data_IF_441838678470
#
_entry.id   IF_441838678470
#
_cell.length_a   1.000
_cell.length_b   1.000
_cell.length_c   1.000
_cell.angle_alpha   90.00
_cell.angle_beta   90.00
_cell.angle_gamma   90.00
#
_symmetry.space_group_name_H-M   'P 1'
#
loop_
_entity.id
_entity.type
_entity.pdbx_description
1 polymer ?
#
# COMPACT_ATOMS: atom_id res chain seq x y z
N UNK A 1 -2.00 15.57 0.83
CA UNK A 1 -2.82 14.47 1.18
C UNK A 1 -3.47 13.66 0.27
N UNK A 2 -3.86 13.57 -1.12
CA UNK A 2 -3.96 12.86 -2.33
C UNK A 2 -3.03 11.51 -2.38
N UNK A 3 -2.09 11.44 -2.69
CA UNK A 3 -0.51 10.53 -2.59
C UNK A 3 -1.24 9.69 -1.28
N UNK A 4 -1.29 10.18 -0.27
CA UNK A 4 -1.62 9.40 1.52
C UNK A 4 -2.98 8.85 1.47
N UNK A 5 -3.93 9.30 0.86
CA UNK A 5 -5.04 8.72 1.11
C UNK A 5 -5.18 7.39 -0.33
N UNK A 6 -4.56 7.89 -1.37
CA UNK A 6 -4.28 6.19 -2.51
C UNK A 6 -3.61 5.57 -1.71
N UNK A 7 -2.30 5.58 -0.99
CA UNK A 7 -1.75 4.55 -0.52
C UNK A 7 -2.65 3.75 0.78
N UNK A 8 -3.07 4.42 1.26
CA UNK A 8 -3.96 3.93 2.80
C UNK A 8 -5.06 2.94 1.89
N UNK A 9 -5.92 3.61 0.77
CA UNK A 9 -6.64 2.58 0.30
C UNK A 9 -5.89 1.68 -0.22
N UNK A 10 -4.76 2.13 -1.16
CA UNK A 10 -3.82 0.72 -1.69
C UNK A 10 -3.82 -0.50 -0.42
N UNK A 11 -3.19 -0.21 0.50
CA UNK A 11 -2.59 -0.96 1.72
C UNK A 11 -4.14 -1.82 2.41
N UNK A 12 -5.44 -0.86 2.18
CA UNK A 12 -6.19 -1.97 2.46
C UNK A 12 -7.01 -2.53 1.83
N UNK A 13 -6.63 -2.81 0.14
CA UNK A 13 -6.78 -3.73 -0.61
C UNK A 13 -6.28 -5.03 -0.55
N UNK A 14 -5.07 -4.24 -0.17
CA UNK A 14 -3.78 -5.09 0.28
C UNK A 14 -3.78 -6.83 1.25
N UNK A 15 -4.83 -6.50 2.23
CA UNK A 15 -5.09 -6.41 3.60
C UNK A 15 -3.95 -6.16 3.98
N UNK A 16 -2.97 -5.00 3.75
CA UNK A 16 -1.25 -4.86 4.69
C UNK A 16 -2.00 -4.04 6.15
N UNK A 17 -2.03 -4.81 7.62
CA UNK A 17 -2.01 -3.73 8.45
C UNK A 17 -1.06 -2.48 8.79
N UNK A 18 -1.51 -1.48 9.25
CA UNK A 18 -0.87 -0.29 9.34
C UNK A 18 0.50 -0.33 9.98
N UNK A 19 1.31 -0.95 10.66
CA UNK A 19 2.68 -1.41 10.90
C UNK A 19 3.60 -1.62 9.84
N UNK A 20 3.08 -2.37 8.76
CA UNK A 20 3.46 -3.02 7.83
C UNK A 20 3.63 -1.73 6.49
N UNK A 21 2.65 -1.40 6.67
CA UNK A 21 2.41 -0.11 5.62
C UNK A 21 3.21 0.97 6.23
N UNK A 22 3.14 1.32 7.35
CA UNK A 22 4.39 2.57 8.10
C UNK A 22 5.66 1.45 7.85
N UNK A 23 6.35 0.03 7.89
CA UNK A 23 7.49 -0.03 7.48
C UNK A 23 7.63 -0.12 6.14
N UNK A 24 6.95 -0.41 5.01
CA UNK A 24 7.16 -0.10 3.68
C UNK A 24 7.24 0.98 3.53
N UNK A 25 6.78 2.36 4.17
CA UNK A 25 7.18 3.82 3.89
C UNK A 25 8.49 4.05 4.51
N UNK A 26 8.68 3.51 5.55
CA UNK A 26 9.76 4.12 5.95
C UNK A 26 9.85 4.94 7.33
N UNK A 27 8.49 4.72 7.97
CA UNK A 27 8.08 5.77 8.73
C UNK A 27 8.01 5.44 10.26
N UNK A 28 8.26 6.48 11.35
CA UNK A 28 8.93 5.33 12.58
C UNK A 28 7.89 5.53 13.70
N UNK A 29 6.54 5.97 12.80
CA UNK A 29 5.16 5.34 13.72
C UNK A 29 3.70 5.78 12.87
N UNK A 30 2.98 4.63 13.33
CA UNK A 30 2.49 4.27 12.83
C UNK A 30 0.34 5.80 12.78
N UNK A 31 1.26 6.40 14.02
CA UNK A 31 0.44 7.76 15.10
C UNK A 31 0.82 8.60 13.40
N UNK A 32 1.68 8.70 12.61
CA UNK A 32 1.88 9.14 11.52
C UNK A 32 1.26 9.15 10.42
N UNK A 33 0.44 7.87 10.24
CA UNK A 33 -0.32 7.56 9.40
C UNK A 33 -1.64 8.76 8.98
N UNK A 34 -1.97 8.97 9.89
CA UNK A 34 -3.39 9.64 10.46
C UNK A 34 -3.22 11.30 9.41
N UNK A 35 -2.04 12.05 9.98
CA UNK A 35 -1.83 13.17 8.89
C UNK A 35 -0.45 13.05 8.09
N UNK A 36 -0.77 11.86 7.48
CA UNK A 36 0.72 11.24 6.80
C UNK A 36 0.76 12.43 5.49
N UNK A 37 1.38 12.98 5.19
CA UNK A 37 1.91 14.00 3.80
C UNK A 37 2.99 12.99 3.22
N UNK A 38 2.63 13.29 1.66
CA UNK A 38 3.81 12.38 0.76
C UNK A 38 3.60 13.42 -0.22
N UNK A 39 5.47 13.95 -0.61
CA UNK A 39 5.47 14.65 -1.74
C UNK A 39 5.41 12.91 -2.72
N UNK A 40 5.18 13.61 -4.06
CA UNK A 40 5.30 12.38 -5.29
C UNK A 40 6.55 12.37 -5.50
N UNK A 41 7.58 13.14 -4.92
CA UNK A 41 9.02 13.10 -5.64
C UNK A 41 10.07 13.06 -4.95
N UNK A 42 9.08 12.47 -3.30
CA UNK A 42 10.17 12.42 -1.92
C UNK A 42 10.43 10.77 -2.26
N UNK A 43 11.03 9.92 -1.79
CA UNK A 43 11.82 8.54 -1.42
C UNK A 43 10.33 7.86 -0.79
N UNK A 44 10.04 8.49 0.02
CA UNK A 44 8.52 7.92 0.54
C UNK A 44 7.30 8.24 -0.37
N UNK A 45 6.96 8.89 -1.05
CA UNK A 45 6.25 9.44 -2.35
C UNK A 45 6.64 7.73 -3.40
N UNK A 46 7.53 8.06 -3.76
CA UNK A 46 7.94 6.71 -4.99
C UNK A 46 7.76 5.96 -4.54
N UNK A 47 8.05 5.01 -3.18
CA UNK A 47 7.28 4.32 -2.44
C UNK A 47 6.09 3.87 -2.57
N UNK A 48 4.92 4.99 -2.16
CA UNK A 48 3.64 5.10 -2.25
C UNK A 48 3.60 4.53 -3.41
N UNK A 49 3.89 5.44 -4.61
CA UNK A 49 3.24 5.46 -5.66
C UNK A 49 3.88 3.55 -6.39
N UNK A 50 5.12 3.43 -6.24
CA UNK A 50 5.19 2.06 -6.44
C UNK A 50 4.22 1.07 -5.86
N UNK A 51 3.54 1.08 -4.77
CA UNK A 51 2.91 0.21 -3.91
C UNK A 51 0.97 0.28 -4.17
N UNK A 52 0.78 1.25 -4.85
CA UNK A 52 -0.26 1.66 -5.53
C UNK A 52 -0.19 1.17 -6.88
N UNK A 53 0.44 1.14 -7.84
CA UNK A 53 0.77 0.69 -9.51
C UNK A 53 1.07 -0.65 -8.92
N UNK A 54 1.30 -1.57 -7.62
CA UNK A 54 1.45 -2.94 -7.56
C UNK A 54 -0.44 -3.29 -7.45
N UNK A 55 -0.94 -2.62 -6.53
CA UNK A 55 -2.36 -2.82 -6.63
C UNK A 55 -3.07 -2.99 -7.79
N UNK A 56 -2.83 -1.55 -8.24
CA UNK A 56 -3.81 -1.76 -9.67
C UNK A 56 -3.08 -2.56 -10.73
N UNK A 57 -2.18 -3.06 -10.66
CA UNK A 57 -1.79 -4.43 -11.71
C UNK A 57 -2.36 -5.23 -11.23
N UNK A 58 -2.41 -5.59 -9.58
CA UNK A 58 -2.80 -7.07 -9.35
C UNK A 58 -4.60 -6.90 -9.09
N UNK A 59 -5.34 -5.50 -9.13
CA UNK A 59 -6.43 -6.05 -9.59
C UNK A 59 -6.81 -5.84 -10.81
N UNK A 60 -6.55 -5.39 -11.84
CA UNK A 60 -6.52 -5.88 -13.52
C UNK A 60 -6.01 -7.13 -13.74
N UNK A 61 -5.35 -8.02 -12.77
CA UNK A 61 -4.88 -9.74 -13.10
C UNK A 61 -6.54 -10.14 -12.39
N UNK A 62 -6.97 -9.80 -11.53
CA UNK A 62 -7.93 -10.59 -10.66
C UNK A 62 -9.17 -10.01 -10.54
N UNK A 63 -9.70 -9.02 -11.79
CA UNK A 63 -10.67 -8.53 -11.97
C UNK A 63 -11.46 -7.53 -10.72
N UNK A 64 -11.03 -7.40 -9.84
CA UNK A 64 -11.00 -6.64 -8.91
C UNK A 64 -11.73 -7.71 -7.34
N UNK A 65 -10.77 -8.72 -7.13
CA UNK A 65 -11.10 -9.76 -6.16
C UNK A 65 -9.92 -9.49 -5.33
N UNK A 66 -10.73 -8.89 -4.29
CA UNK A 66 -9.51 -8.35 -3.10
C UNK A 66 -9.15 -9.90 -2.21
N UNK A 67 -9.78 -10.83 -2.27
CA UNK A 67 -9.11 -12.00 -1.67
C UNK A 67 -8.38 -12.58 -1.95
N UNK A 68 -8.29 -13.12 -3.48
CA UNK A 68 -7.24 -13.04 -4.45
C UNK A 68 -6.00 -12.29 -4.56
N UNK A 69 -6.36 -10.98 -4.49
CA UNK A 69 -5.30 -9.79 -4.53
C UNK A 69 -4.18 -10.31 -3.15
N UNK A 70 -5.13 -10.42 -1.56
CA UNK A 70 -4.44 -10.48 -0.13
C UNK A 70 -3.96 -11.98 -0.72
N UNK A 71 -4.45 -13.11 -1.24
CA UNK A 71 -4.03 -14.23 -1.21
C UNK A 71 -2.14 -14.60 -1.99
N UNK A 72 -2.48 -13.41 -3.27
CA UNK A 72 -1.74 -13.58 -3.69
C UNK A 72 -0.12 -12.87 -3.30
N UNK A 73 -0.32 -11.68 -1.97
CA UNK A 73 1.16 -11.13 -1.29
C UNK A 73 1.27 -12.19 -0.12
N UNK A 74 0.02 -12.81 0.21
CA UNK A 74 0.22 -13.90 1.70
C UNK A 74 0.65 -15.49 1.55
N UNK A 75 0.11 -15.99 -0.12
CA UNK A 75 1.18 -17.15 -0.37
C UNK A 75 2.54 -17.54 -0.14
N UNK A 76 3.38 -17.25 0.53
CA UNK A 76 4.14 -18.05 0.65
C UNK A 76 4.57 -19.99 0.31
N UNK A 77 4.89 -20.52 -0.77
CA UNK A 77 5.29 -21.71 -1.51
C UNK A 77 5.02 -22.67 -0.02
N UNK A 78 4.02 -23.53 -0.09
CA UNK A 78 4.19 -24.84 0.95
C UNK A 78 5.61 -24.91 0.81
#
# INVERSE_FOLDING_TARGET
>A
MILAKAVLAAAEQLGLAHDQLALILNIDSVKNLTSLELDPTSKQGEIALTLIRITTSLDALTGGDTAWMQHFLTSSPP
#
